data_IF_090752763452
#
_entry.id   IF_090752763452
#
_cell.length_a   1.000
_cell.length_b   1.000
_cell.length_c   1.000
_cell.angle_alpha   90.00
_cell.angle_beta   90.00
_cell.angle_gamma   90.00
#
_symmetry.space_group_name_H-M   'P 1'
#
loop_
_entity.id
_entity.type
_entity.pdbx_description
1 polymer ?
#
# COMPACT_ATOMS: atom_id res chain seq x y z
N UNK A 1 -16.05 -7.02 10.27
CA UNK A 1 -16.46 -5.96 9.09
C UNK A 1 -15.13 -5.82 8.16
N UNK A 2 -15.09 -6.11 6.82
CA UNK A 2 -14.09 -6.33 6.19
C UNK A 2 -14.51 -4.07 5.75
N UNK A 3 -13.95 -3.33 5.84
CA UNK A 3 -13.79 -2.03 5.38
C UNK A 3 -14.98 -2.38 4.21
N UNK A 4 -15.96 -1.50 3.65
CA UNK A 4 -16.59 -1.37 2.21
C UNK A 4 -15.47 -0.98 1.23
N UNK A 5 -15.71 -1.94 0.12
CA UNK A 5 -14.22 -1.84 -0.65
C UNK A 5 -13.98 -0.08 -1.08
N UNK A 6 -13.19 0.53 -0.06
CA UNK A 6 -12.66 1.44 -0.31
C UNK A 6 -12.17 1.78 -1.43
N UNK A 7 -12.95 3.27 -2.36
CA UNK A 7 -12.94 2.97 -3.61
C UNK A 7 -11.86 3.81 -3.84
N UNK A 8 -10.87 2.59 -4.60
CA UNK A 8 -9.48 2.88 -4.67
C UNK A 8 -9.28 3.90 -6.37
N UNK A 9 -9.13 5.00 -6.74
CA UNK A 9 -8.67 6.15 -7.60
C UNK A 9 -7.86 5.35 -8.63
N UNK A 10 -8.04 5.17 -9.75
CA UNK A 10 -7.50 4.86 -10.63
C UNK A 10 -7.11 5.77 -11.93
N UNK A 11 -5.60 5.78 -12.20
CA UNK A 11 -5.45 7.13 -12.92
C UNK A 11 -4.64 6.59 -14.01
N UNK A 12 -4.87 6.60 -15.65
CA UNK A 12 -3.93 6.55 -16.61
C UNK A 12 -3.12 7.78 -17.04
N UNK A 13 -2.06 7.46 -16.67
CA UNK A 13 -0.39 8.23 -17.84
C UNK A 13 0.30 7.87 -18.97
N UNK A 14 0.76 9.11 -19.18
CA UNK A 14 1.85 8.40 -20.24
C UNK A 14 2.77 9.63 -20.31
N UNK A 15 3.97 9.09 -19.25
CA UNK A 15 5.23 10.10 -19.31
C UNK A 15 6.36 9.13 -18.95
N UNK A 16 7.72 9.23 -19.56
CA UNK A 16 8.82 8.72 -18.78
C UNK A 16 9.43 9.02 -17.82
N UNK A 17 9.00 9.93 -17.10
CA UNK A 17 9.34 10.28 -15.76
C UNK A 17 9.28 9.59 -14.59
N UNK A 18 7.77 8.71 -14.86
CA UNK A 18 7.34 8.27 -13.80
C UNK A 18 7.52 6.60 -14.29
N UNK A 19 7.94 5.77 -12.72
CA UNK A 19 7.37 4.61 -13.00
C UNK A 19 6.40 3.99 -13.16
N UNK A 20 6.34 2.56 -13.52
CA UNK A 20 5.15 1.67 -14.35
C UNK A 20 4.24 1.81 -13.67
N UNK A 21 4.19 1.75 -12.01
CA UNK A 21 3.12 1.64 -11.60
C UNK A 21 3.49 2.41 -10.31
N UNK A 22 2.58 3.10 -10.18
CA UNK A 22 2.88 4.22 -8.21
C UNK A 22 1.52 4.08 -7.45
N UNK A 23 1.43 3.59 -6.24
CA UNK A 23 0.61 4.00 -5.26
C UNK A 23 0.64 4.57 -4.23
N UNK A 24 -0.47 5.77 -4.32
CA UNK A 24 -0.13 7.00 -3.09
C UNK A 24 -1.24 7.53 -3.06
N UNK A 25 -1.26 8.29 -2.13
CA UNK A 25 -2.54 9.21 -1.72
C UNK A 25 -3.13 10.58 -2.70
N UNK A 26 -4.22 10.21 -2.81
CA UNK A 26 -4.98 11.67 -3.92
C UNK A 26 -4.87 13.23 -2.50
N UNK A 27 -5.72 14.02 -3.31
CA UNK A 27 -5.44 15.11 -2.99
C UNK A 27 -6.71 15.14 -1.46
N UNK A 28 -7.61 14.40 -1.19
CA UNK A 28 -8.57 13.90 -0.17
C UNK A 28 -7.80 12.97 0.60
N UNK A 29 -6.70 12.15 0.65
CA UNK A 29 -5.74 11.74 1.13
C UNK A 29 -6.39 10.12 1.23
N UNK A 30 -7.34 9.65 0.11
CA UNK A 30 -7.60 8.29 -0.30
C UNK A 30 -6.50 7.47 -1.73
N UNK A 31 -6.69 6.50 -1.53
CA UNK A 31 -5.74 5.47 -1.97
C UNK A 31 -5.96 5.76 -3.81
N UNK A 32 -4.80 6.12 -4.20
CA UNK A 32 -4.96 5.81 -5.59
C UNK A 32 -3.64 5.30 -5.87
N UNK A 33 -3.42 4.73 -7.46
CA UNK A 33 -3.38 3.90 -8.33
C UNK A 33 -3.05 4.33 -9.49
N UNK A 34 -1.64 4.92 -9.85
CA UNK A 34 -1.76 5.81 -11.04
C UNK A 34 -0.85 4.54 -12.17
N UNK A 35 -0.82 4.40 -13.36
CA UNK A 35 -0.98 3.27 -14.45
C UNK A 35 0.20 3.98 -15.39
N UNK A 36 1.06 3.83 -15.72
CA UNK A 36 1.72 4.34 -16.89
C UNK A 36 1.70 4.00 -18.14
N UNK A 37 1.25 4.18 -19.60
CA UNK A 37 0.95 3.50 -20.46
C UNK A 37 2.20 3.61 -20.95
N UNK A 38 3.57 4.68 -20.90
CA UNK A 38 4.32 4.69 -21.66
C UNK A 38 5.20 3.44 -21.30
N UNK A 39 4.91 2.80 -20.17
CA UNK A 39 5.69 1.31 -19.78
C UNK A 39 4.94 0.04 -20.16
N UNK A 40 4.16 0.04 -21.23
CA UNK A 40 3.34 -0.70 -21.74
C UNK A 40 3.84 -2.18 -21.76
N UNK A 41 4.97 -2.38 -22.56
CA UNK A 41 5.63 -3.16 -22.85
C UNK A 41 5.68 -4.14 -21.30
N UNK A 42 6.30 -3.58 -20.67
CA UNK A 42 7.16 -4.22 -20.05
C UNK A 42 6.04 -4.25 -18.96
N UNK A 43 4.83 -3.97 -18.72
CA UNK A 43 3.79 -4.28 -17.56
C UNK A 43 2.81 -5.23 -18.62
N UNK A 44 2.72 -5.40 -19.83
CA UNK A 44 2.45 -6.62 -20.62
C UNK A 44 3.07 -7.78 -20.41
N UNK A 45 4.78 -7.84 -20.09
CA UNK A 45 5.29 -8.79 -20.15
C UNK A 45 5.33 -9.49 -18.61
N UNK A 46 5.26 -8.50 -17.95
CA UNK A 46 5.12 -8.29 -16.24
C UNK A 46 3.69 -8.77 -15.65
N UNK A 47 2.77 -9.32 -16.30
CA UNK A 47 1.47 -8.94 -15.19
C UNK A 47 1.10 -9.53 -14.31
N UNK A 48 1.53 -10.83 -14.77
CA UNK A 48 1.44 -12.29 -13.65
C UNK A 48 2.17 -12.26 -12.64
N UNK A 49 3.47 -11.36 -12.60
CA UNK A 49 4.57 -11.07 -11.80
C UNK A 49 4.38 -9.84 -10.68
N UNK A 50 3.41 -8.60 -11.66
CA UNK A 50 2.82 -7.88 -10.95
C UNK A 50 1.67 -8.32 -9.64
N UNK A 51 0.65 -9.46 -10.28
CA UNK A 51 -0.29 -9.74 -9.37
C UNK A 51 0.59 -10.19 -8.17
N UNK A 52 1.52 -11.39 -8.54
CA UNK A 52 2.08 -12.14 -7.30
C UNK A 52 3.24 -10.60 -6.18
N UNK A 53 3.53 -9.69 -6.85
CA UNK A 53 4.36 -9.08 -5.82
C UNK A 53 2.89 -8.49 -4.85
N UNK A 54 1.76 -8.04 -5.39
CA UNK A 54 0.98 -7.61 -4.51
C UNK A 54 0.58 -8.50 -3.14
N UNK A 55 0.52 -9.96 -3.49
CA UNK A 55 0.09 -10.67 -2.32
C UNK A 55 1.39 -10.76 -1.65
N UNK A 56 2.66 -10.44 -2.43
CA UNK A 56 3.84 -10.85 -1.61
C UNK A 56 4.10 -9.40 -0.40
N UNK A 57 3.49 -7.91 -1.17
CA UNK A 57 3.43 -7.43 -0.60
C UNK A 57 2.62 -7.00 0.32
N UNK A 58 1.40 -8.00 0.60
CA UNK A 58 0.43 -7.73 1.62
C UNK A 58 0.90 -8.49 2.97
N UNK A 59 1.55 -9.41 2.57
CA UNK A 59 2.50 -10.24 4.01
C UNK A 59 3.61 -9.29 4.41
N UNK A 60 4.27 -8.55 3.83
CA UNK A 60 5.66 -7.71 4.25
C UNK A 60 4.82 -6.38 5.42
N UNK A 61 3.35 -5.67 4.61
CA UNK A 61 3.17 -4.73 5.22
C UNK A 61 2.42 -5.23 6.36
N UNK A 62 1.76 -6.39 6.77
CA UNK A 62 1.58 -7.27 8.06
C UNK A 62 2.31 -7.46 9.01
N UNK A 63 3.57 -7.68 8.49
CA UNK A 63 5.11 -8.01 9.48
C UNK A 63 5.01 -6.55 9.91
N UNK A 64 5.36 -5.81 8.96
CA UNK A 64 5.41 -4.29 9.50
C UNK A 64 5.10 -3.23 10.46
N UNK A 65 3.62 -3.77 10.38
CA UNK A 65 1.78 -3.04 10.85
C UNK A 65 1.84 -4.06 12.25
N UNK A 66 2.26 -4.73 12.10
CA UNK A 66 2.22 -6.06 13.01
C UNK A 66 3.40 -5.70 14.39
N UNK A 67 4.53 -5.55 13.81
CA UNK A 67 5.49 -4.82 14.75
C UNK A 67 5.12 -3.71 15.24
N UNK A 68 5.17 -2.43 14.61
CA UNK A 68 4.69 -1.18 15.26
C UNK A 68 3.10 -1.71 16.30
N UNK A 69 2.55 -2.12 16.01
CA UNK A 69 0.89 -2.49 16.99
C UNK A 69 1.52 -3.31 18.05
N UNK A 70 2.48 -4.16 18.47
CA UNK A 70 3.25 -4.86 19.86
C UNK A 70 4.11 -3.90 20.67
N UNK A 71 4.99 -2.99 19.53
CA UNK A 71 5.09 -1.73 20.49
C UNK A 71 4.40 -0.97 20.89
N UNK A 72 3.42 -0.23 20.60
CA UNK A 72 2.53 0.63 20.85
C UNK A 72 1.80 0.02 22.38
N UNK A 73 1.31 -1.08 21.94
CA UNK A 73 0.99 -1.83 22.81
C UNK A 73 1.31 -1.92 24.45
N UNK A 74 2.85 -2.44 24.14
CA UNK A 74 3.78 -2.52 25.07
C UNK A 74 3.75 -0.87 25.92
N UNK A 75 4.05 0.01 25.29
CA UNK A 75 4.23 1.63 25.76
C UNK A 75 2.86 1.21 26.64
N UNK A 76 1.53 1.62 25.97
CA UNK A 76 0.32 1.26 27.03
C UNK A 76 -0.07 0.65 28.17
N UNK A 77 0.30 -0.24 28.13
CA UNK A 77 0.49 -1.03 29.02
C UNK A 77 1.54 -0.42 30.23
N UNK A 78 2.45 -0.36 29.97
CA UNK A 78 4.02 0.89 30.88
C UNK A 78 3.54 1.59 31.80
N UNK A 79 2.65 2.40 30.50
CA UNK A 79 2.10 3.80 31.31
C UNK A 79 0.81 3.66 31.72
N UNK A 80 0.10 2.72 31.63
CA UNK A 80 -1.18 1.90 32.42
C UNK A 80 -0.12 1.31 33.85
N UNK A 81 0.46 1.19 33.78
CA UNK A 81 1.60 0.25 35.23
C UNK A 81 2.14 1.50 36.09
N UNK A 82 2.37 2.33 35.31
CA UNK A 82 3.14 3.49 35.62
C UNK A 82 2.46 4.33 36.61
N UNK A 83 0.79 4.54 36.00
CA UNK A 83 -0.30 5.12 36.64
C UNK A 83 -1.11 4.30 37.73
N UNK A 84 -0.90 3.33 38.49
CA UNK A 84 -1.45 2.88 39.40
C UNK A 84 -0.30 2.83 40.69
#
# INVERSE_FOLDING_TARGET
MLPEKTKVEFRLINSEEMPPIVISYNDDDEPKVVINTYHKLWISVNRRMIAGIIEALQEKMDTILQGYLVEQYKFEKEDREFLQ
#
